data_IF_035194853116
#
_entry.id   IF_035194853116
#
_cell.length_a   1.000
_cell.length_b   1.000
_cell.length_c   1.000
_cell.angle_alpha   90.00
_cell.angle_beta   90.00
_cell.angle_gamma   90.00
#
_symmetry.space_group_name_H-M   'P 1'
#
loop_
_entity.id
_entity.type
_entity.pdbx_description
1 polymer ?
#
# COMPACT_ATOMS: atom_id res chain seq x y z
N UNK A 1 42.64 26.62 24.17
CA UNK A 1 42.67 25.22 23.72
C UNK A 1 41.50 24.41 24.46
N UNK A 2 40.50 24.77 24.28
CA UNK A 2 39.14 24.33 24.82
C UNK A 2 38.06 23.82 24.01
N UNK A 3 37.86 24.05 22.89
CA UNK A 3 37.05 24.09 21.89
C UNK A 3 36.97 23.06 21.00
N UNK A 4 37.89 21.91 21.09
CA UNK A 4 38.40 20.75 20.43
C UNK A 4 37.40 19.80 20.74
N UNK A 5 37.25 19.17 22.16
CA UNK A 5 36.35 18.40 22.57
C UNK A 5 34.83 18.91 22.10
N UNK A 6 34.34 20.09 22.42
CA UNK A 6 33.09 20.30 22.03
C UNK A 6 32.84 20.02 21.11
N UNK A 7 33.45 20.18 19.86
CA UNK A 7 33.21 19.98 18.00
C UNK A 7 32.87 18.82 18.30
N UNK A 8 34.10 17.73 18.56
CA UNK A 8 33.89 16.23 18.66
C UNK A 8 32.24 15.64 19.14
N UNK A 9 32.13 16.26 20.35
CA UNK A 9 31.27 15.59 21.14
C UNK A 9 29.61 16.34 20.21
N UNK A 10 29.85 17.39 19.13
CA UNK A 10 28.22 17.59 18.67
C UNK A 10 28.59 16.51 17.70
N UNK A 11 29.99 16.33 17.01
CA UNK A 11 29.52 15.44 15.88
C UNK A 11 28.98 13.47 16.25
N UNK A 12 29.18 13.24 17.66
CA UNK A 12 28.66 12.54 18.25
C UNK A 12 27.22 12.16 18.81
N UNK A 13 26.86 13.74 18.90
CA UNK A 13 25.61 13.55 19.45
C UNK A 13 24.24 13.74 18.07
N UNK A 14 25.00 14.14 16.82
CA UNK A 14 23.77 14.57 15.51
C UNK A 14 24.30 13.51 14.65
N UNK A 15 24.93 12.37 14.76
CA UNK A 15 25.37 10.35 14.58
C UNK A 15 24.14 10.11 15.19
N UNK A 16 23.45 10.24 16.33
CA UNK A 16 22.91 8.90 17.24
C UNK A 16 21.45 8.53 16.68
N UNK A 17 21.43 9.39 15.72
CA UNK A 17 19.63 9.39 15.49
C UNK A 17 19.63 8.19 13.82
N UNK A 18 19.69 7.44 14.55
CA UNK A 18 19.46 6.56 13.62
C UNK A 18 17.69 5.58 13.98
N UNK A 19 16.48 6.40 13.23
CA UNK A 19 15.41 5.62 13.40
C UNK A 19 15.93 4.23 13.14
N UNK A 20 15.28 3.54 14.35
CA UNK A 20 15.30 2.19 14.48
C UNK A 20 14.13 1.94 13.29
N UNK A 21 14.07 0.97 12.66
CA UNK A 21 13.72 0.34 11.58
C UNK A 21 12.94 -1.18 12.10
N UNK A 22 12.60 -1.14 13.28
CA UNK A 22 12.79 -2.71 13.83
C UNK A 22 11.65 -2.67 14.35
N UNK A 23 11.04 -3.98 14.80
CA UNK A 23 10.30 -4.22 16.10
C UNK A 23 9.88 -3.59 16.95
N UNK A 24 10.90 -2.55 17.34
CA UNK A 24 11.05 -1.72 18.94
C UNK A 24 10.02 -0.50 18.57
N UNK A 25 9.82 -0.33 17.65
CA UNK A 25 8.95 0.98 16.92
C UNK A 25 7.44 0.48 16.74
N UNK A 26 7.07 -0.50 16.82
CA UNK A 26 5.69 -0.83 15.87
C UNK A 26 4.80 -0.18 16.92
N UNK A 27 4.59 0.31 17.88
CA UNK A 27 3.97 0.36 19.31
C UNK A 27 3.75 2.36 19.24
N UNK A 28 4.58 2.76 18.06
CA UNK A 28 4.93 3.97 17.38
C UNK A 28 3.74 4.47 16.38
N UNK A 29 3.26 5.92 16.64
CA UNK A 29 1.68 6.03 15.50
C UNK A 29 2.66 6.83 14.78
N UNK A 30 2.75 7.22 13.63
CA UNK A 30 3.07 7.81 12.44
C UNK A 30 1.88 9.27 11.91
N UNK A 31 2.10 10.00 11.28
CA UNK A 31 1.11 10.89 10.52
C UNK A 31 1.13 10.22 9.09
N UNK A 32 1.36 8.85 8.49
CA UNK A 32 1.45 8.76 7.59
C UNK A 32 -0.08 8.29 7.46
N UNK A 33 -0.15 8.23 6.01
CA UNK A 33 -1.86 7.81 5.36
C UNK A 33 -2.22 6.48 4.73
N UNK A 34 -2.38 5.40 5.08
CA UNK A 34 -2.32 3.77 4.70
C UNK A 34 -3.08 4.47 3.08
N UNK A 35 -2.53 3.37 2.77
CA UNK A 35 -3.62 3.42 0.75
C UNK A 35 -3.65 1.63 0.79
N UNK A 36 -4.59 0.54 0.28
CA UNK A 36 -5.07 -0.50 -0.30
C UNK A 36 -4.91 -0.42 -1.55
N UNK A 37 -3.74 -0.67 -2.66
CA UNK A 37 -3.51 -0.22 -4.19
C UNK A 37 -3.88 -1.91 -4.28
N UNK A 38 -4.75 -2.38 -5.00
CA UNK A 38 -5.59 -3.73 -5.34
C UNK A 38 -6.07 -3.93 -6.91
N UNK A 39 -6.19 -4.94 -7.12
CA UNK A 39 -6.70 -5.10 -8.83
C UNK A 39 -8.52 -4.38 -9.15
N UNK A 40 -8.97 -4.34 -7.43
CA UNK A 40 -10.14 -3.21 -7.70
C UNK A 40 -10.50 -1.77 -7.24
N UNK A 41 -9.09 -1.77 -6.90
CA UNK A 41 -8.20 0.09 -6.35
C UNK A 41 -7.21 0.61 -7.00
N UNK A 42 -7.13 0.53 -8.07
CA UNK A 42 -6.00 0.82 -8.32
C UNK A 42 -5.45 2.09 -8.11
N UNK A 43 -6.07 3.43 -7.19
CA UNK A 43 -5.75 4.51 -7.21
C UNK A 43 -5.34 4.12 -5.87
N UNK A 44 -5.23 3.44 -4.90
CA UNK A 44 -5.81 3.05 -3.35
C UNK A 44 -6.59 4.20 -2.70
N UNK A 45 -7.53 4.40 -3.38
CA UNK A 45 -8.29 5.67 -2.92
C UNK A 45 -9.45 5.67 -1.61
N UNK A 46 -9.42 6.34 -0.84
CA UNK A 46 -10.40 5.98 0.38
C UNK A 46 -11.59 5.63 -0.09
N UNK A 47 -12.43 4.07 0.40
CA UNK A 47 -13.87 3.76 -0.13
C UNK A 47 -13.90 3.01 -1.26
N UNK A 48 -12.76 3.38 -2.09
CA UNK A 48 -13.06 2.80 -3.29
C UNK A 48 -12.34 1.12 -3.62
N UNK A 49 -12.66 0.35 -2.33
CA UNK A 49 -12.35 -1.27 -2.51
C UNK A 49 -13.47 -1.91 -2.67
N UNK A 50 -13.69 -2.92 -3.53
CA UNK A 50 -14.82 -3.69 -4.11
C UNK A 50 -16.03 -2.95 -4.82
N UNK A 51 -15.67 -2.10 -5.41
CA UNK A 51 -16.69 -1.34 -6.17
C UNK A 51 -17.37 -2.02 -7.50
N UNK A 52 -16.53 -2.59 -8.17
CA UNK A 52 -16.52 -3.95 -8.97
C UNK A 52 -17.69 -4.78 -9.09
N UNK A 53 -19.16 -4.57 -9.59
CA UNK A 53 -20.45 -5.36 -10.22
C UNK A 53 -19.63 -6.52 -10.89
N UNK A 54 -20.47 -7.56 -10.46
CA UNK A 54 -20.39 -9.04 -11.85
C UNK A 54 -20.94 -8.61 -12.70
N UNK A 55 -20.43 -8.87 -13.81
CA UNK A 55 -20.93 -8.85 -15.05
C UNK A 55 -20.08 -9.70 -16.51
N UNK A 56 -20.28 -10.77 -16.96
CA UNK A 56 -20.05 -11.32 -17.91
C UNK A 56 -19.33 -10.74 -19.04
N UNK A 57 -19.74 -9.16 -19.23
CA UNK A 57 -19.46 -8.97 -20.47
C UNK A 57 -18.67 -7.37 -20.02
N UNK A 58 -17.91 -7.77 -18.47
CA UNK A 58 -17.30 -6.72 -18.14
C UNK A 58 -15.72 -6.49 -19.10
N UNK A 59 -15.18 -5.08 -19.40
CA UNK A 59 -13.81 -5.22 -20.09
C UNK A 59 -12.89 -5.81 -18.82
N UNK A 60 -11.19 -6.16 -19.38
CA UNK A 60 -10.91 -7.34 -18.77
C UNK A 60 -10.10 -6.47 -17.40
N UNK A 61 -9.74 -6.99 -16.78
CA UNK A 61 -9.68 -6.94 -15.14
C UNK A 61 -10.43 -5.51 -14.74
N UNK A 62 -11.61 -5.39 -14.87
CA UNK A 62 -12.75 -4.89 -14.34
C UNK A 62 -13.33 -5.79 -13.27
N UNK A 63 -13.79 -6.79 -13.72
CA UNK A 63 -14.87 -7.74 -12.83
C UNK A 63 -14.29 -9.41 -13.00
N UNK A 64 -12.97 -10.09 -13.07
CA UNK A 64 -12.57 -10.91 -13.08
C UNK A 64 -13.13 -12.35 -12.75
N UNK A 65 -14.04 -12.03 -11.57
CA UNK A 65 -14.38 -13.46 -10.63
C UNK A 65 -15.95 -12.36 -10.84
N UNK A 66 -16.57 -12.26 -12.17
CA UNK A 66 -17.94 -12.03 -11.66
C UNK A 66 -18.77 -13.72 -11.53
N UNK A 67 -18.46 -14.63 -12.42
CA UNK A 67 -19.00 -16.07 -12.48
C UNK A 67 -18.86 -16.09 -10.45
N UNK A 68 -18.23 -16.27 -9.71
CA UNK A 68 -17.60 -16.21 -8.24
C UNK A 68 -18.62 -15.41 -7.58
N UNK A 69 -18.67 -14.24 -7.84
CA UNK A 69 -19.38 -13.22 -7.15
C UNK A 69 -20.87 -13.14 -7.86
N UNK A 70 -21.46 -14.02 -8.56
CA UNK A 70 -22.64 -13.45 -9.32
C UNK A 70 -23.90 -12.98 -8.04
N UNK A 71 -23.99 -13.98 -7.17
CA UNK A 71 -24.90 -13.85 -5.81
C UNK A 71 -24.37 -12.80 -4.83
N UNK A 72 -23.36 -12.13 -4.93
CA UNK A 72 -22.84 -11.19 -4.18
C UNK A 72 -22.94 -9.91 -4.39
N UNK A 73 -22.68 -9.67 -5.45
CA UNK A 73 -22.92 -8.17 -6.04
C UNK A 73 -21.91 -7.13 -5.48
N UNK A 74 -21.59 -5.95 -5.85
CA UNK A 74 -20.97 -4.56 -5.15
C UNK A 74 -20.78 -4.84 -3.90
N UNK A 75 -19.58 -4.35 -3.12
CA UNK A 75 -19.06 -4.83 -1.83
C UNK A 75 -18.17 -5.69 -1.76
N UNK A 76 -18.49 -6.82 -2.64
CA UNK A 76 -17.73 -8.11 -1.87
C UNK A 76 -16.48 -7.94 -3.42
N UNK A 77 -15.85 -9.17 -3.48
CA UNK A 77 -14.22 -8.95 -4.26
C UNK A 77 -14.45 -9.57 -5.52
N UNK A 78 -15.10 -8.97 -6.11
CA UNK A 78 -15.59 -8.86 -7.60
C UNK A 78 -14.41 -8.80 -8.87
N UNK A 79 -13.45 -8.59 -8.67
CA UNK A 79 -11.91 -8.37 -9.08
C UNK A 79 -10.51 -8.33 -8.52
N UNK A 80 -10.34 -9.25 -8.10
CA UNK A 80 -9.10 -10.07 -7.19
C UNK A 80 -8.31 -9.89 -7.96
N UNK A 81 -8.05 -10.13 -9.06
CA UNK A 81 -6.46 -10.58 -9.78
C UNK A 81 -6.64 -9.44 -10.77
N UNK A 82 -5.79 -9.38 -11.78
CA UNK A 82 -5.28 -8.87 -12.79
C UNK A 82 -4.95 -10.22 -14.09
N UNK A 83 -4.97 -9.96 -15.01
CA UNK A 83 -4.28 -10.73 -15.88
C UNK A 83 -3.64 -9.48 -16.75
N UNK A 84 -2.45 -10.43 -16.90
CA UNK A 84 -1.03 -10.00 -17.67
C UNK A 84 -0.93 -10.80 -19.04
N UNK A 85 -0.97 -10.62 -20.09
CA UNK A 85 -0.61 -11.35 -21.24
C UNK A 85 1.05 -11.54 -21.17
N UNK A 86 1.92 -12.17 -22.04
CA UNK A 86 3.02 -11.84 -22.12
C UNK A 86 3.81 -10.56 -22.65
N UNK A 87 4.53 -10.03 -22.33
CA UNK A 87 5.37 -9.13 -23.03
C UNK A 87 4.22 -7.67 -22.02
N UNK A 88 3.34 -7.75 -21.36
CA UNK A 88 2.52 -7.07 -20.66
C UNK A 88 3.01 -6.06 -19.63
N UNK A 89 3.12 -4.80 -19.03
CA UNK A 89 2.81 -4.32 -17.66
C UNK A 89 2.09 -3.23 -17.27
N UNK A 90 1.95 -3.02 -15.90
CA UNK A 90 0.59 -2.87 -15.46
C UNK A 90 1.26 -1.08 -15.05
#
# INVERSE_FOLDING_TARGET
MRKFPLLLLLIVVFSLQVSSQGLDNLYRLSNAKTRSISPENLTGEKGKGGMASPSKNAPPNTANASDAARDLGQGWKVNPFIIIKPGQTV
#
